data_IF_298235058944
#
_entry.id   IF_298235058944
#
_cell.length_a   1.000
_cell.length_b   1.000
_cell.length_c   1.000
_cell.angle_alpha   90.00
_cell.angle_beta   90.00
_cell.angle_gamma   90.00
#
_symmetry.space_group_name_H-M   'P 1'
#
loop_
_entity.id
_entity.type
_entity.pdbx_description
1 polymer ?
#
# COMPACT_ATOMS: atom_id res chain seq x y z
N UNK A 1 2.79 -2.78 -8.14
CA UNK A 1 2.06 -2.00 -7.98
C UNK A 1 0.63 -1.95 -7.58
N UNK A 2 0.13 -2.59 -9.14
CA UNK A 2 -0.83 -2.48 -9.23
C UNK A 2 -1.92 -3.36 -8.36
N UNK A 3 -1.51 -4.21 -7.21
CA UNK A 3 -1.93 -5.36 -6.96
C UNK A 3 -2.04 -4.81 -5.42
N UNK A 4 -1.36 -3.80 -4.98
CA UNK A 4 -1.53 -2.98 -3.66
C UNK A 4 -3.04 -3.00 -2.40
N UNK A 5 -2.74 -2.76 -1.52
CA UNK A 5 -3.61 -2.89 -0.69
C UNK A 5 -4.60 -1.53 -0.48
N UNK A 6 -4.11 -0.57 -1.40
CA UNK A 6 -4.84 0.52 -1.32
C UNK A 6 -5.66 1.01 -3.07
N UNK A 7 -5.49 -0.14 -3.71
CA UNK A 7 -5.69 -0.28 -5.03
C UNK A 7 -7.79 0.19 -5.34
N UNK A 8 -7.87 0.07 -6.50
CA UNK A 8 -9.01 0.21 -6.37
C UNK A 8 -9.29 0.10 -7.93
N UNK A 9 -10.72 -0.68 -8.24
CA UNK A 9 -11.29 -0.66 -9.74
C UNK A 9 -12.06 0.24 -10.64
N UNK A 10 -11.26 0.67 -11.31
CA UNK A 10 -12.05 1.54 -11.94
C UNK A 10 -13.48 1.62 -12.89
N UNK A 11 -14.05 2.65 -13.53
CA UNK A 11 -15.20 2.26 -14.26
C UNK A 11 -14.93 1.21 -15.53
N UNK A 12 -13.83 1.16 -15.46
CA UNK A 12 -14.09 0.52 -16.93
C UNK A 12 -13.16 -1.37 -16.58
N UNK A 13 -12.94 -1.22 -15.27
CA UNK A 13 -12.84 -2.99 -14.59
C UNK A 13 -10.97 -2.75 -14.48
N UNK A 14 -10.31 -2.09 -14.79
CA UNK A 14 -8.68 -2.01 -14.49
C UNK A 14 -8.39 -1.86 -13.11
N UNK A 15 -7.46 -2.00 -12.60
CA UNK A 15 -7.20 -1.55 -11.00
C UNK A 15 -6.13 -0.64 -11.37
N UNK A 16 -6.36 0.56 -10.35
CA UNK A 16 -5.91 1.78 -10.37
C UNK A 16 -4.85 1.66 -8.84
N UNK A 17 -3.69 2.53 -8.73
CA UNK A 17 -3.40 2.60 -7.63
C UNK A 17 -2.88 3.70 -6.98
N UNK A 18 -2.90 4.43 -5.61
CA UNK A 18 -2.56 5.64 -5.62
C UNK A 18 -1.23 6.74 -5.48
N UNK A 19 -0.66 7.70 -5.89
CA UNK A 19 0.30 8.24 -5.67
C UNK A 19 0.07 9.72 -5.71
N UNK A 20 0.62 9.91 -4.53
CA UNK A 20 1.47 11.54 -4.74
C UNK A 20 1.91 12.00 -5.73
N UNK A 21 1.53 13.29 -5.67
CA UNK A 21 1.70 14.10 -6.70
C UNK A 21 3.25 14.72 -6.47
N UNK A 22 4.45 14.91 -7.19
CA UNK A 22 5.69 15.56 -6.76
C UNK A 22 5.68 16.68 -8.31
N UNK A 23 5.98 18.21 -7.88
CA UNK A 23 6.20 19.14 -8.43
C UNK A 23 7.14 20.10 -7.64
N UNK A 24 8.40 20.04 -9.11
CA UNK A 24 9.54 20.98 -8.92
C UNK A 24 10.41 19.74 -7.28
N UNK A 25 10.34 18.82 -7.10
CA UNK A 25 11.13 18.49 -5.84
C UNK A 25 10.34 18.68 -4.84
N UNK A 26 8.95 19.15 -4.44
CA UNK A 26 8.04 19.16 -3.95
C UNK A 26 7.04 18.20 -4.03
N UNK A 27 6.60 17.26 -2.48
CA UNK A 27 5.94 16.32 -2.37
C UNK A 27 4.08 17.06 -1.94
N UNK A 28 3.29 16.79 -3.06
CA UNK A 28 1.88 17.36 -2.33
C UNK A 28 1.00 16.48 -1.90
N UNK A 29 0.23 17.12 -1.09
CA UNK A 29 -1.29 15.88 -0.79
C UNK A 29 -2.24 15.60 -1.35
N UNK A 30 -1.97 15.72 -2.83
CA UNK A 30 -2.47 15.66 -3.69
C UNK A 30 -2.59 13.98 -4.33
N UNK A 31 -3.59 13.16 -4.19
CA UNK A 31 -3.29 11.86 -4.69
C UNK A 31 -4.21 11.52 -5.71
N UNK A 32 -3.41 10.99 -7.26
CA UNK A 32 -3.87 10.55 -8.48
C UNK A 32 -3.57 8.82 -8.19
N UNK A 33 -5.12 8.00 -8.72
CA UNK A 33 -4.91 6.75 -8.76
C UNK A 33 -4.39 6.89 -10.48
N UNK A 34 -3.65 5.66 -10.80
CA UNK A 34 -3.09 5.57 -11.97
C UNK A 34 -3.20 3.79 -12.10
N UNK A 35 -3.13 3.75 -13.14
CA UNK A 35 -3.18 2.15 -13.78
C UNK A 35 -1.83 1.93 -13.96
N UNK A 36 -1.50 0.57 -14.30
CA UNK A 36 -0.35 0.23 -14.30
C UNK A 36 0.26 0.93 -15.87
N UNK A 37 -0.26 0.93 -17.00
CA UNK A 37 0.53 1.53 -18.22
C UNK A 37 0.75 2.88 -18.01
N UNK A 38 0.09 3.58 -17.05
CA UNK A 38 0.33 5.41 -16.85
C UNK A 38 1.42 4.64 -15.70
N UNK A 39 1.53 4.18 -15.23
CA UNK A 39 2.79 4.04 -14.11
C UNK A 39 4.00 3.97 -14.28
N UNK A 40 4.14 3.03 -15.83
CA UNK A 40 5.03 2.69 -15.94
C UNK A 40 6.00 3.97 -16.95
N UNK A 41 4.96 5.31 -17.71
CA UNK A 41 5.61 6.13 -18.23
C UNK A 41 6.73 7.00 -16.79
N UNK A 42 5.95 7.06 -15.63
CA UNK A 42 6.79 7.91 -14.46
C UNK A 42 7.46 7.65 -13.95
N UNK A 43 8.21 8.85 -13.38
CA UNK A 43 9.47 8.00 -12.21
C UNK A 43 9.03 8.36 -10.74
N UNK A 44 8.90 7.42 -9.81
CA UNK A 44 7.54 7.08 -9.05
C UNK A 44 9.05 7.03 -7.86
N UNK A 45 9.39 8.14 -6.75
CA UNK A 45 9.71 7.70 -5.41
C UNK A 45 9.35 6.73 -4.63
N UNK A 46 9.87 5.91 -3.67
CA UNK A 46 9.72 5.84 -2.66
C UNK A 46 8.95 6.43 -1.29
N UNK A 47 8.15 5.22 -0.86
CA UNK A 47 7.61 6.26 0.16
C UNK A 47 8.68 6.92 1.32
N UNK A 48 9.33 5.82 1.65
CA UNK A 48 10.67 6.10 2.83
C UNK A 48 11.47 6.99 2.54
N UNK A 49 11.50 8.21 1.33
CA UNK A 49 12.28 9.25 1.18
C UNK A 49 12.47 10.00 2.05
N UNK A 50 13.36 11.15 2.70
CA UNK A 50 13.33 11.87 3.40
C UNK A 50 12.61 13.61 2.47
N UNK A 51 11.55 14.02 3.31
CA UNK A 51 11.18 14.98 2.99
C UNK A 51 11.31 16.09 4.29
N UNK A 52 10.77 17.29 4.23
CA UNK A 52 10.93 18.24 5.07
C UNK A 52 9.23 18.40 5.05
N UNK A 53 9.19 19.35 6.74
CA UNK A 53 7.63 19.32 6.93
C UNK A 53 6.99 19.86 5.53
N UNK A 54 7.22 20.86 4.25
CA UNK A 54 6.68 21.41 3.59
C UNK A 54 6.88 20.49 2.73
N UNK A 55 7.48 18.84 2.62
CA UNK A 55 7.40 18.03 1.67
C UNK A 55 8.76 18.24 0.28
N UNK A 56 9.57 19.32 0.71
CA UNK A 56 10.61 18.59 0.03
C UNK A 56 11.44 17.78 -0.02
N UNK A 57 12.38 17.25 -0.75
CA UNK A 57 12.97 16.20 -0.73
C UNK A 57 14.37 16.74 0.16
N UNK A 58 15.07 16.33 0.99
CA UNK A 58 15.81 16.48 1.88
C UNK A 58 17.53 15.93 0.85
N UNK A 59 17.20 15.22 0.25
CA UNK A 59 18.23 14.24 -0.16
C UNK A 59 18.65 14.86 -1.82
N UNK A 60 19.72 15.12 -2.55
CA UNK A 60 20.26 15.25 -4.05
C UNK A 60 19.52 14.12 -4.56
N UNK A 61 19.61 12.78 -4.19
CA UNK A 61 19.65 11.68 -5.12
C UNK A 61 18.56 10.90 -4.38
N UNK A 62 17.25 10.15 -4.81
CA UNK A 62 16.22 9.57 -4.33
C UNK A 62 16.28 8.45 -5.25
N UNK A 63 16.14 7.17 -4.89
CA UNK A 63 15.43 5.89 -5.46
C UNK A 63 14.60 6.00 -5.45
N UNK A 64 13.98 5.94 -6.60
CA UNK A 64 13.01 5.91 -7.07
C UNK A 64 13.02 4.57 -8.20
N UNK A 65 11.34 4.46 -8.96
CA UNK A 65 10.96 3.61 -9.64
C UNK A 65 10.50 4.10 -11.33
N UNK A 66 11.30 3.41 -11.95
CA UNK A 66 11.09 3.47 -14.12
C UNK A 66 10.84 2.44 -14.66
N UNK A 67 9.68 2.22 -14.97
CA UNK A 67 9.01 0.84 -15.50
C UNK A 67 9.87 -0.28 -14.61
N UNK A 68 10.69 -1.37 -15.00
CA UNK A 68 11.93 -2.12 -14.41
C UNK A 68 12.91 -2.24 -13.80
N UNK A 69 13.49 -0.31 -13.61
CA UNK A 69 14.06 -0.23 -12.99
C UNK A 69 14.52 0.63 -12.02
N UNK A 70 15.29 0.72 -11.35
CA UNK A 70 15.86 1.57 -9.69
C UNK A 70 16.34 2.29 -10.11
N UNK A 71 16.21 3.51 -10.48
CA UNK A 71 17.12 4.77 -11.14
C UNK A 71 17.41 5.42 -9.78
N UNK A 72 18.77 6.28 -9.43
CA UNK A 72 18.80 7.19 -8.83
C UNK A 72 18.52 8.54 -8.97
N UNK A 73 17.70 9.37 -8.86
CA UNK A 73 16.34 10.68 -9.79
C UNK A 73 16.93 11.75 -8.79
N UNK A 74 16.87 12.54 -9.72
CA UNK A 74 16.85 13.80 -8.49
C UNK A 74 15.83 14.37 -8.17
N UNK A 75 15.56 15.27 -7.55
CA UNK A 75 14.05 15.59 -6.94
C UNK A 75 13.06 16.29 -8.17
N UNK A 76 13.67 16.85 -8.78
CA UNK A 76 13.49 17.62 -10.18
C UNK A 76 13.11 16.38 -11.16
N UNK A 77 13.26 15.09 -11.41
CA UNK A 77 13.11 14.17 -12.27
C UNK A 77 11.98 13.56 -11.55
N UNK A 78 11.72 13.15 -10.61
CA UNK A 78 10.52 12.49 -10.54
C UNK A 78 9.00 13.34 -10.04
N UNK A 79 8.10 12.57 -10.47
CA UNK A 79 6.66 13.45 -10.84
C UNK A 79 5.86 12.58 -9.66
N UNK A 80 6.16 11.31 -9.62
CA UNK A 80 5.05 11.07 -8.15
C UNK A 80 5.60 9.91 -7.23
N UNK A 81 5.24 10.18 -5.53
CA UNK A 81 5.90 9.53 -4.79
C UNK A 81 4.58 8.33 -4.33
N UNK A 82 5.24 7.51 -3.74
CA UNK A 82 4.46 6.28 -3.08
C UNK A 82 3.52 6.96 -1.55
N UNK A 83 2.65 6.27 -1.57
CA UNK A 83 1.77 6.86 -0.43
C UNK A 83 1.97 6.50 1.00
N UNK A 84 2.45 4.99 0.86
CA UNK A 84 3.16 4.29 1.84
C UNK A 84 4.04 3.34 1.91
N UNK A 85 5.11 2.91 2.15
CA UNK A 85 5.59 1.58 2.27
C UNK A 85 5.06 0.33 1.89
N UNK A 86 4.11 0.07 2.61
CA UNK A 86 3.42 -1.34 2.33
C UNK A 86 2.43 -1.01 1.41
N UNK A 87 2.31 -0.35 0.42
CA UNK A 87 1.88 -0.22 -1.00
C UNK A 87 2.39 -0.58 -1.73
N UNK A 88 3.91 -1.18 -1.64
CA UNK A 88 4.75 -2.21 -2.73
C UNK A 88 4.10 -3.88 -2.27
N UNK A 89 3.05 -3.98 -1.24
CA UNK A 89 2.52 -5.28 -1.11
C UNK A 89 1.55 -5.66 -1.29
N UNK A 90 1.43 -7.41 -1.22
CA UNK A 90 -0.33 -7.61 -1.53
C UNK A 90 -1.08 -7.75 -0.26
N UNK A 91 -2.24 -7.50 -0.13
CA UNK A 91 -3.11 -7.52 1.32
C UNK A 91 -2.55 -8.74 1.96
N UNK A 92 -2.35 -9.60 1.21
CA UNK A 92 -1.73 -10.87 2.19
C UNK A 92 -0.48 -11.10 2.87
N UNK A 93 0.84 -10.31 2.26
CA UNK A 93 2.09 -9.52 2.89
C UNK A 93 1.78 -8.81 3.69
N UNK A 94 0.77 -7.74 3.71
CA UNK A 94 0.48 -6.55 4.64
C UNK A 94 0.03 -6.89 5.92
N UNK A 95 -0.37 -7.91 5.91
CA UNK A 95 -1.10 -8.69 7.42
C UNK A 95 -0.19 -9.59 7.84
N UNK A 96 1.55 -9.84 7.51
CA UNK A 96 2.42 -10.48 8.62
C UNK A 96 3.13 -8.94 9.13
N UNK A 97 2.74 -9.05 10.67
CA UNK A 97 3.46 -8.37 11.19
C UNK A 97 5.13 -8.68 11.34
N UNK A 98 5.86 -7.31 11.07
CA UNK A 98 7.53 -7.86 11.25
C UNK A 98 7.87 -7.94 10.00
N UNK A 99 7.37 -7.70 9.05
CA UNK A 99 7.49 -8.72 7.54
C UNK A 99 8.68 -8.35 7.06
N UNK A 100 9.53 -7.38 7.29
CA UNK A 100 10.52 -6.65 7.07
C UNK A 100 11.93 -7.44 7.55
N UNK A 101 11.93 -8.18 8.70
CA UNK A 101 12.73 -8.86 9.51
C UNK A 101 12.60 -10.24 9.03
N UNK A 102 11.49 -10.87 7.97
CA UNK A 102 11.47 -12.20 7.76
C UNK A 102 12.17 -12.59 7.02
N UNK A 103 12.97 -13.75 6.50
CA UNK A 103 12.75 -14.59 5.20
C UNK A 103 11.86 -14.61 4.43
N UNK A 104 12.01 -14.27 3.07
CA UNK A 104 11.05 -14.70 2.06
C UNK A 104 10.77 -15.84 1.95
N UNK A 105 11.14 -16.80 1.86
CA UNK A 105 10.61 -17.93 1.80
C UNK A 105 9.72 -18.23 3.12
N UNK A 106 10.06 -18.11 4.27
CA UNK A 106 8.87 -17.96 5.72
C UNK A 106 7.82 -17.01 5.29
N UNK A 107 7.95 -15.75 5.19
CA UNK A 107 6.98 -14.93 4.44
C UNK A 107 6.00 -15.52 3.38
N UNK A 108 6.60 -16.17 2.72
CA UNK A 108 5.83 -17.08 1.59
C UNK A 108 4.80 -18.03 2.08
N UNK A 109 5.63 -19.19 2.91
CA UNK A 109 4.72 -19.68 3.87
C UNK A 109 3.58 -19.06 4.71
N UNK A 110 3.89 -18.01 5.43
CA UNK A 110 2.94 -17.61 5.92
C UNK A 110 1.87 -16.92 5.25
N UNK A 111 1.78 -16.03 4.17
CA UNK A 111 1.02 -15.79 3.12
C UNK A 111 0.33 -17.12 2.53
N UNK A 112 0.58 -18.28 2.40
CA UNK A 112 -0.01 -19.33 2.36
C UNK A 112 -0.87 -20.31 3.43
N UNK A 113 -0.55 -20.05 4.49
CA UNK A 113 -1.32 -20.35 5.35
C UNK A 113 -2.54 -19.36 6.13
N UNK A 114 -2.24 -18.02 6.03
CA UNK A 114 -3.47 -17.35 6.09
C UNK A 114 -4.52 -17.86 5.10
N UNK A 115 -4.64 -18.23 4.01
CA UNK A 115 -5.59 -18.60 2.95
C UNK A 115 -6.37 -19.97 3.74
N UNK A 116 -5.37 -20.74 4.32
CA UNK A 116 -6.04 -21.48 4.86
C UNK A 116 -6.60 -21.58 6.50
N UNK A 117 -6.80 -20.48 6.69
CA UNK A 117 -7.30 -19.46 7.85
C UNK A 117 -8.51 -21.03 8.86
N UNK A 118 -8.87 -21.35 9.60
CA UNK A 118 -9.89 -21.80 10.00
C UNK A 118 -10.68 -21.08 10.62
N UNK A 119 -11.85 -20.41 11.06
CA UNK A 119 -13.03 -19.91 11.92
C UNK A 119 -12.61 -20.32 13.61
N UNK A 120 -12.05 -19.52 14.09
CA UNK A 120 -12.29 -20.14 16.00
C UNK A 120 -13.75 -19.85 16.26
N UNK A 121 -14.11 -20.64 17.17
CA UNK A 121 -15.55 -20.67 17.79
C UNK A 121 -15.22 -18.93 19.10
N UNK A 122 -14.17 -18.73 19.36
CA UNK A 122 -14.31 -17.38 20.13
C UNK A 122 -13.07 -16.76 19.51
N UNK A 123 -13.63 -15.72 17.98
CA UNK A 123 -12.43 -14.94 17.57
C UNK A 123 -12.15 -13.67 18.72
N UNK A 124 -10.46 -13.78 18.90
CA UNK A 124 -9.91 -12.47 19.47
C UNK A 124 -9.46 -11.72 18.37
N UNK A 125 -9.06 -10.22 19.04
CA UNK A 125 -8.52 -9.56 18.52
C UNK A 125 -6.72 -10.00 18.87
N UNK A 126 -6.05 -9.86 17.82
CA UNK A 126 -4.82 -10.47 17.63
C UNK A 126 -3.72 -9.24 18.80
N UNK A 127 -2.67 -9.51 19.66
CA UNK A 127 -1.89 -8.87 20.35
C UNK A 127 -0.80 -8.08 19.77
N UNK A 128 -0.58 -8.91 18.88
CA UNK A 128 0.18 -8.08 17.61
C UNK A 128 -0.54 -7.83 16.60
N UNK A 129 -0.71 -7.01 15.27
CA UNK A 129 -1.22 -6.73 14.51
C UNK A 129 -0.66 -5.39 13.05
N UNK A 130 -0.96 -5.28 12.51
CA UNK A 130 -0.33 -4.89 11.26
C UNK A 130 -1.25 -3.24 11.25
N UNK A 131 -2.40 -3.02 12.20
CA UNK A 131 -3.92 -1.86 11.68
C UNK A 131 -4.56 -2.66 11.00
N UNK A 132 -4.48 -3.32 9.59
CA UNK A 132 -4.77 -2.97 8.41
C UNK A 132 -6.71 -4.32 8.59
N UNK A 133 -6.08 -5.20 9.79
CA UNK A 133 -7.00 -6.27 9.79
C UNK A 133 -8.53 -5.80 9.91
N UNK A 134 -8.98 -4.73 10.39
CA UNK A 134 -10.51 -3.82 10.34
C UNK A 134 -10.85 -3.15 8.92
N UNK A 135 -9.92 -3.30 8.85
CA UNK A 135 -9.87 -2.10 7.15
C UNK A 135 -10.06 -3.28 6.31
N UNK A 136 -9.22 -4.62 5.90
CA UNK A 136 -9.23 -5.98 5.18
C UNK A 136 -10.72 -6.74 5.35
N UNK A 137 -11.31 -6.85 7.03
CA UNK A 137 -12.26 -7.84 7.07
C UNK A 137 -13.51 -6.63 6.22
N UNK A 138 -13.58 -5.82 6.19
CA UNK A 138 -14.22 -4.65 6.16
C UNK A 138 -14.20 -4.92 4.71
N UNK A 139 -13.66 -4.29 3.91
CA UNK A 139 -13.82 -4.61 2.31
C UNK A 139 -14.08 -5.61 2.05
N UNK A 140 -13.33 -6.85 2.52
CA UNK A 140 -13.53 -8.55 2.23
C UNK A 140 -15.39 -7.99 1.59
N UNK A 141 -16.03 -7.37 2.57
CA UNK A 141 -17.40 -7.58 2.50
C UNK A 141 -18.27 -8.97 2.34
N UNK A 142 -17.32 -9.55 4.06
CA UNK A 142 -17.72 -11.32 4.38
C UNK A 142 -18.90 -11.30 6.11
N UNK A 143 -18.11 -9.68 6.01
CA UNK A 143 -19.04 -9.43 7.20
C UNK A 143 -20.57 -8.86 7.10
N UNK A 144 -21.22 -8.83 8.10
CA UNK A 144 -22.90 -8.22 8.11
C UNK A 144 -23.06 -7.46 8.80
N UNK A 145 -22.57 -6.41 8.23
CA UNK A 145 -22.75 -5.00 9.36
C UNK A 145 -24.03 -4.24 9.35
N UNK A 146 -24.40 -3.72 10.42
CA UNK A 146 -25.96 -3.09 10.89
C UNK A 146 -26.29 -1.84 9.85
N UNK A 147 -27.26 -1.75 9.19
CA UNK A 147 -27.30 -0.67 8.48
C UNK A 147 -27.52 0.82 9.07
N UNK A 148 -28.51 0.60 10.54
CA UNK A 148 -29.10 1.04 11.53
C UNK A 148 -28.39 1.07 12.62
N UNK A 149 -28.79 2.39 13.67
CA UNK A 149 -28.83 2.21 15.06
C UNK A 149 -29.75 0.92 15.93
N UNK A 150 -29.21 0.02 16.34
CA UNK A 150 -30.01 -0.57 16.80
C UNK A 150 -29.45 -1.54 18.20
N UNK A 151 -29.94 -2.36 18.85
CA UNK A 151 -29.97 -3.18 20.12
C UNK A 151 -29.79 -4.58 19.72
N UNK A 152 -28.51 -4.90 20.13
CA UNK A 152 -28.96 -6.54 19.67
C UNK A 152 -29.29 -7.27 21.09
N UNK A 153 -30.35 -8.39 21.10
CA UNK A 153 -30.96 -8.95 21.73
C UNK A 153 -30.29 -10.15 22.06
#
# INVERSE_FOLDING_TARGET
SSLCIYARVNEFGFIETPYRKVKNGRVSSDIEFMTADKEDVFTIAQANASTDDKGKFLTERIKARLQSDYPLAKPEEIQYMDVAPNQLVSAAAALIPFLEHDDANRALMGSNMQRQAVPLLRPEAPIVGTGLEEKIAYDARTLIVAERNGVVE
#
